data_IF_016425352333
#
_entry.id   IF_016425352333
#
_cell.length_a   1.000
_cell.length_b   1.000
_cell.length_c   1.000
_cell.angle_alpha   90.00
_cell.angle_beta   90.00
_cell.angle_gamma   90.00
#
_symmetry.space_group_name_H-M   'P 1'
#
loop_
_entity.id
_entity.type
_entity.pdbx_description
1 polymer ?
#
# COMPACT_ATOMS: atom_id res chain seq x y z
N UNK A 1 -17.42 -14.11 -25.42
CA UNK A 1 -17.02 -12.81 -26.09
C UNK A 1 -16.47 -12.38 -24.56
N UNK A 2 -17.41 -11.73 -23.63
CA UNK A 2 -17.22 -10.90 -22.57
C UNK A 2 -15.96 -11.17 -21.68
N UNK A 3 -15.67 -12.12 -21.56
CA UNK A 3 -14.62 -12.52 -20.74
C UNK A 3 -13.15 -12.38 -21.53
N UNK A 4 -13.26 -12.19 -22.77
CA UNK A 4 -12.08 -11.57 -23.61
C UNK A 4 -11.92 -10.02 -23.58
N UNK A 5 -12.83 -10.12 -23.22
CA UNK A 5 -12.41 -8.27 -23.00
C UNK A 5 -12.04 -7.59 -21.72
N UNK A 6 -12.32 -8.46 -21.06
CA UNK A 6 -11.47 -8.42 -19.17
C UNK A 6 -10.16 -8.64 -19.21
N UNK A 7 -9.95 -9.72 -19.79
CA UNK A 7 -8.31 -9.80 -19.72
C UNK A 7 -7.85 -8.98 -20.82
N UNK A 8 -8.46 -8.65 -21.92
CA UNK A 8 -7.76 -7.35 -22.89
C UNK A 8 -7.26 -6.04 -21.86
N UNK A 9 -8.38 -5.95 -20.87
CA UNK A 9 -8.97 -4.50 -19.97
C UNK A 9 -7.75 -4.84 -18.98
N UNK A 10 -7.50 -6.05 -18.73
CA UNK A 10 -6.42 -5.87 -17.27
C UNK A 10 -4.82 -6.08 -18.24
N UNK A 11 -4.64 -6.48 -19.38
CA UNK A 11 -3.64 -6.25 -19.70
C UNK A 11 -2.93 -4.92 -20.15
N UNK A 12 -3.98 -4.45 -20.81
CA UNK A 12 -3.66 -3.15 -20.81
C UNK A 12 -3.65 -2.00 -19.78
N UNK A 13 -4.20 -2.52 -19.23
CA UNK A 13 -3.68 -1.66 -17.70
C UNK A 13 -2.37 -2.05 -16.87
N UNK A 14 -1.87 -3.20 -17.31
CA UNK A 14 -0.68 -3.72 -17.23
C UNK A 14 0.46 -3.17 -17.60
N UNK A 15 0.40 -2.93 -19.18
CA UNK A 15 1.06 -2.40 -19.80
C UNK A 15 1.30 -0.28 -19.96
N UNK A 16 0.30 -0.18 -19.57
CA UNK A 16 0.37 1.87 -18.79
C UNK A 16 1.42 1.56 -17.60
N UNK A 17 1.78 0.82 -17.01
CA UNK A 17 2.45 0.98 -16.05
C UNK A 17 4.24 1.17 -16.27
N UNK A 18 4.64 1.78 -17.59
CA UNK A 18 5.96 2.11 -18.01
C UNK A 18 6.62 3.00 -17.18
N UNK A 19 6.61 3.06 -15.66
CA UNK A 19 7.15 3.71 -14.66
C UNK A 19 8.80 3.81 -15.26
N UNK A 20 8.84 5.31 -15.88
CA UNK A 20 9.84 5.87 -16.06
C UNK A 20 10.98 5.92 -14.47
N UNK A 21 12.45 5.20 -14.30
CA UNK A 21 12.80 4.90 -13.50
C UNK A 21 13.64 5.95 -13.55
N UNK A 22 13.65 7.65 -13.54
CA UNK A 22 14.81 8.29 -13.66
C UNK A 22 15.32 8.07 -11.86
N UNK A 23 16.64 7.62 -12.47
CA UNK A 23 18.16 7.38 -11.64
C UNK A 23 17.74 9.33 -10.85
N UNK A 24 17.45 9.47 -9.96
CA UNK A 24 17.78 10.06 -9.04
C UNK A 24 19.50 10.84 -9.01
N UNK A 25 19.29 11.92 -9.60
CA UNK A 25 20.56 12.65 -9.36
C UNK A 25 20.55 13.16 -7.95
N UNK A 26 21.68 12.86 -6.95
CA UNK A 26 22.06 13.16 -6.38
C UNK A 26 22.50 14.28 -5.86
N UNK A 27 21.26 14.67 -5.26
CA UNK A 27 21.56 16.32 -4.74
C UNK A 27 22.43 15.99 -3.61
N UNK A 28 23.28 16.52 -3.32
CA UNK A 28 24.22 17.18 -2.30
C UNK A 28 23.27 17.72 -0.85
N UNK A 29 22.64 17.07 -0.16
CA UNK A 29 22.37 17.07 1.00
C UNK A 29 22.75 17.77 2.03
N UNK A 30 22.66 18.87 2.23
CA UNK A 30 23.44 19.77 3.03
C UNK A 30 23.20 19.74 4.58
N UNK A 31 24.08 18.87 5.04
CA UNK A 31 23.98 18.11 6.71
C UNK A 31 23.57 19.21 7.63
N UNK A 32 23.15 20.42 6.96
CA UNK A 32 23.06 21.53 8.29
C UNK A 32 21.47 21.57 8.08
N UNK A 33 20.88 21.06 7.13
CA UNK A 33 19.23 20.92 7.13
C UNK A 33 18.32 20.73 8.51
N UNK A 34 18.50 21.51 9.61
CA UNK A 34 17.82 21.41 10.99
C UNK A 34 16.77 20.26 11.08
N UNK A 35 17.54 19.39 12.20
CA UNK A 35 16.02 18.40 12.00
C UNK A 35 14.71 18.95 12.35
N UNK A 36 14.57 20.30 12.68
CA UNK A 36 13.10 20.81 12.83
C UNK A 36 12.66 20.72 11.48
N UNK A 37 12.78 20.42 10.08
CA UNK A 37 12.18 20.56 9.00
C UNK A 37 12.25 19.50 8.51
N UNK A 38 13.00 18.27 9.08
CA UNK A 38 12.61 16.69 8.67
C UNK A 38 11.22 16.38 9.58
N UNK A 39 11.18 17.02 10.66
CA UNK A 39 9.61 16.72 11.78
C UNK A 39 8.36 17.36 11.13
N UNK A 40 9.21 18.50 10.28
CA UNK A 40 7.80 19.36 9.55
C UNK A 40 7.46 18.54 8.23
N UNK A 41 8.32 17.47 7.25
CA UNK A 41 7.84 17.46 6.19
C UNK A 41 7.20 15.82 6.69
N UNK A 42 7.50 15.24 7.94
CA UNK A 42 6.65 13.94 7.94
C UNK A 42 5.21 14.12 8.44
N UNK A 43 5.52 15.54 9.58
CA UNK A 43 4.16 15.92 9.94
C UNK A 43 3.00 16.28 9.14
N UNK A 44 4.08 16.41 7.89
CA UNK A 44 2.93 16.96 6.68
C UNK A 44 2.16 16.01 5.68
N UNK A 45 3.14 15.11 5.93
CA UNK A 45 3.08 13.64 4.72
C UNK A 45 1.87 12.72 5.43
N UNK A 46 2.02 13.13 6.94
CA UNK A 46 0.63 12.06 8.12
C UNK A 46 -0.23 13.06 7.94
N UNK A 47 -0.56 14.40 8.56
CA UNK A 47 -1.98 15.35 8.25
C UNK A 47 -2.67 14.80 6.82
N UNK A 48 -1.93 14.99 5.63
CA UNK A 48 -2.18 14.55 4.66
C UNK A 48 -2.87 13.27 4.10
N UNK A 49 -2.25 12.37 4.87
CA UNK A 49 -2.69 10.82 4.92
C UNK A 49 -4.04 10.54 5.61
N UNK A 50 -3.94 11.81 6.47
CA UNK A 50 -4.71 11.56 7.65
C UNK A 50 -6.32 12.49 7.28
N UNK A 51 -6.33 13.14 6.15
CA UNK A 51 -7.33 14.00 5.21
C UNK A 51 -7.87 13.24 4.52
N UNK A 52 -6.73 12.69 3.39
CA UNK A 52 -7.03 11.94 2.24
C UNK A 52 -6.33 10.92 2.27
N UNK A 53 -6.97 9.33 2.40
CA UNK A 53 -6.19 8.58 2.34
C UNK A 53 -5.36 8.28 1.28
N UNK A 54 -3.95 7.82 1.03
CA UNK A 54 -3.04 8.18 0.02
C UNK A 54 -2.43 9.53 -0.48
N UNK A 55 -2.52 10.35 -0.20
CA UNK A 55 -1.94 11.91 -0.28
C UNK A 55 -0.52 11.87 0.78
N UNK A 56 -0.16 11.62 1.28
CA UNK A 56 0.94 11.65 2.09
C UNK A 56 2.20 10.56 1.30
N UNK A 57 1.30 9.60 0.68
CA UNK A 57 2.45 8.69 -0.24
C UNK A 57 2.85 9.36 -1.17
N UNK A 58 1.29 9.35 -2.07
CA UNK A 58 2.14 11.13 -3.25
C UNK A 58 3.06 12.15 -2.64
N UNK A 59 2.44 12.77 -1.47
CA UNK A 59 3.53 13.65 -1.09
C UNK A 59 5.39 13.37 -0.72
N UNK A 60 4.93 11.71 -0.99
CA UNK A 60 6.69 11.24 -0.53
C UNK A 60 7.28 11.11 -2.07
N UNK A 61 6.40 10.74 -3.17
CA UNK A 61 7.14 10.38 -4.45
C UNK A 61 6.91 8.41 -4.64
N UNK A 62 5.94 8.10 -3.39
CA UNK A 62 5.39 6.94 -3.76
C UNK A 62 4.01 6.52 -4.37
N UNK A 63 3.87 6.86 -5.66
CA UNK A 63 2.78 6.70 -6.04
C UNK A 63 1.91 5.53 -6.61
N UNK A 64 2.91 4.58 -6.36
CA UNK A 64 2.70 3.10 -6.63
C UNK A 64 1.78 2.27 -5.37
N UNK A 65 1.96 3.25 -4.91
CA UNK A 65 1.11 2.44 -3.11
C UNK A 65 -0.43 3.03 -2.89
N UNK A 66 -0.07 4.23 -3.80
CA UNK A 66 -2.10 4.42 -3.72
C UNK A 66 -3.12 3.92 -3.85
N UNK A 67 -2.67 3.05 -5.32
CA UNK A 67 -3.54 2.15 -5.73
C UNK A 67 -3.98 0.77 -5.02
N UNK A 68 -2.69 0.47 -4.29
CA UNK A 68 -2.72 -0.56 -2.99
C UNK A 68 -3.64 -0.50 -1.74
N UNK A 69 -3.67 0.85 -1.54
CA UNK A 69 -4.74 1.85 -0.69
C UNK A 69 -5.97 1.79 -0.41
N UNK A 70 -6.33 2.09 -1.64
CA UNK A 70 -7.48 2.18 -3.00
C UNK A 70 -8.16 1.31 -3.33
N UNK A 71 -7.43 0.12 -3.23
CA UNK A 71 -8.05 -1.51 -3.53
C UNK A 71 -8.34 -2.12 -1.96
N UNK A 72 -7.89 -1.73 -1.49
CA UNK A 72 -7.92 -2.21 0.24
C UNK A 72 -9.21 -1.51 1.03
N UNK A 73 -9.41 -0.15 0.49
CA UNK A 73 -10.46 0.34 1.16
C UNK A 73 -11.86 0.02 0.49
N UNK A 74 -11.35 -0.11 -1.08
CA UNK A 74 -12.48 -0.87 -1.82
C UNK A 74 -13.19 -1.76 -1.55
N UNK A 75 -12.36 -3.07 -1.37
CA UNK A 75 -12.61 -4.03 -1.14
C UNK A 75 -13.37 -4.64 0.17
N UNK A 76 -12.93 -3.76 1.31
CA UNK A 76 -13.58 -3.94 2.78
C UNK A 76 -14.87 -2.91 2.70
N UNK A 77 -14.97 -2.03 1.64
CA UNK A 77 -16.14 -0.67 1.45
C UNK A 77 -17.54 -2.07 1.35
N UNK A 78 -16.73 -2.91 -0.14
CA UNK A 78 -17.60 -3.58 -0.82
C UNK A 78 -17.92 -4.81 0.14
N UNK A 79 -17.67 -5.08 1.08
CA UNK A 79 -18.12 -5.96 2.09
C UNK A 79 -18.68 -5.76 2.69
N UNK A 80 -18.72 -4.58 3.26
CA UNK A 80 -19.52 -3.76 4.54
C UNK A 80 -20.74 -3.16 3.58
N UNK A 81 -20.86 -2.87 2.14
CA UNK A 81 -21.96 -2.62 1.38
C UNK A 81 -22.99 -3.42 1.33
N UNK A 82 -22.12 -4.70 0.83
CA UNK A 82 -22.96 -6.42 0.24
C UNK A 82 -23.83 -6.56 1.74
N UNK A 83 -23.30 -6.55 2.77
CA UNK A 83 -22.92 -7.29 4.43
C UNK A 83 -24.04 -6.66 4.73
N UNK A 84 -24.34 -4.77 4.99
CA UNK A 84 -25.51 -3.91 5.64
C UNK A 84 -26.46 -4.20 4.23
N UNK A 85 -26.92 -4.21 3.21
CA UNK A 85 -27.94 -4.64 2.56
C UNK A 85 -28.22 -6.30 2.87
N UNK A 86 -27.56 -7.48 3.21
CA UNK A 86 -28.06 -8.32 4.02
C UNK A 86 -28.77 -8.29 5.17
N UNK A 87 -27.80 -7.85 5.89
CA UNK A 87 -28.81 -7.38 7.25
C UNK A 87 -29.80 -6.77 7.15
N UNK A 88 -29.92 -5.52 6.65
CA UNK A 88 -31.20 -4.57 6.31
C UNK A 88 -32.07 -5.26 6.28
N UNK A 89 -31.61 -6.45 5.22
CA UNK A 89 -32.91 -7.35 4.45
C UNK A 89 -33.84 -8.28 5.03
N UNK A 90 -32.80 -9.20 6.19
CA UNK A 90 -32.97 -10.11 7.13
C UNK A 90 -33.78 -9.44 8.06
N UNK A 91 -33.04 -7.96 8.45
CA UNK A 91 -33.76 -7.72 9.98
C UNK A 91 -34.98 -7.13 9.71
N UNK A 92 -35.03 -6.79 8.22
CA UNK A 92 -36.79 -6.45 8.22
C UNK A 92 -37.85 -7.10 8.08
N UNK A 93 -37.31 -8.42 7.35
CA UNK A 93 -38.30 -10.06 7.47
C UNK A 93 -38.12 -10.25 8.97
N UNK A 94 -37.18 -10.65 9.91
CA UNK A 94 -37.58 -10.54 11.17
C UNK A 94 -38.15 -10.14 11.77
N UNK A 95 -38.68 -8.71 11.46
CA UNK A 95 -39.41 -7.77 12.34
C UNK A 95 -40.78 -7.77 11.86
N UNK A 96 -41.28 -8.27 10.32
CA UNK A 96 -42.44 -8.69 9.63
C UNK A 96 -42.65 -10.11 10.64
N UNK A 97 -41.87 -10.86 10.31
CA UNK A 97 -42.65 -12.32 11.40
C UNK A 97 -42.89 -12.05 13.00
N UNK A 98 -42.32 -11.07 13.23
CA UNK A 98 -42.74 -11.08 14.64
C UNK A 98 -43.86 -10.10 15.60
N UNK A 99 -44.36 -9.18 14.13
CA UNK A 99 -44.74 -8.12 14.67
C UNK A 99 -46.18 -8.33 14.98
N UNK A 100 -46.32 -9.30 14.11
CA UNK A 100 -47.87 -9.59 14.36
C UNK A 100 -49.02 -8.91 13.47
N UNK A 101 -48.34 -8.24 12.51
CA UNK A 101 -49.00 -6.92 11.85
C UNK A 101 -49.18 -8.03 10.31
N UNK A 102 -50.70 -8.29 9.84
CA UNK A 102 -51.32 -8.94 8.28
C UNK A 102 -50.60 -8.18 7.14
N UNK A 103 -50.43 -6.83 7.20
CA UNK A 103 -49.87 -5.74 6.74
C UNK A 103 -48.48 -5.89 6.09
N UNK A 104 -47.56 -7.01 7.29
CA UNK A 104 -46.26 -6.82 6.89
C UNK A 104 -45.79 -8.35 6.70
N UNK A 105 -45.39 -8.81 5.59
CA UNK A 105 -45.39 -9.94 4.99
C UNK A 105 -43.37 -10.10 5.22
N UNK A 106 -42.88 -11.57 5.58
CA UNK A 106 -42.18 -12.04 5.68
C UNK A 106 -42.33 -12.38 4.25
N UNK A 107 -41.05 -11.91 3.51
CA UNK A 107 -41.02 -12.38 2.29
C UNK A 107 -39.94 -13.68 1.58
N UNK A 108 -39.78 -14.21 3.00
CA UNK A 108 -38.18 -15.30 3.12
C UNK A 108 -39.20 -16.39 3.50
N UNK A 109 -39.24 -17.71 3.20
CA UNK A 109 -39.50 -19.12 3.57
C UNK A 109 -38.96 -19.12 5.17
N UNK A 110 -37.90 -18.49 5.73
CA UNK A 110 -37.14 -18.71 7.05
C UNK A 110 -38.26 -18.40 8.05
N UNK A 111 -37.65 -19.33 8.90
CA UNK A 111 -38.44 -19.56 10.57
C UNK A 111 -37.45 -17.75 11.56
N UNK A 112 -38.09 -17.59 12.33
CA UNK A 112 -37.79 -16.48 13.07
C UNK A 112 -36.81 -16.59 13.68
N UNK A 113 -36.02 -17.96 14.28
CA UNK A 113 -34.80 -18.14 14.55
C UNK A 113 -33.88 -18.31 13.43
N UNK A 114 -33.91 -18.55 12.71
CA UNK A 114 -33.31 -19.00 11.35
C UNK A 114 -32.88 -17.19 10.71
N UNK A 115 -33.75 -16.26 10.60
CA UNK A 115 -33.80 -15.11 10.19
C UNK A 115 -33.01 -14.24 11.55
N UNK A 116 -32.90 -14.67 12.66
CA UNK A 116 -32.05 -14.26 13.67
C UNK A 116 -30.53 -14.25 13.40
N UNK A 117 -30.52 -15.71 13.29
CA UNK A 117 -29.13 -15.99 12.86
C UNK A 117 -28.36 -14.81 11.88
N UNK A 118 -29.14 -15.44 10.63
CA UNK A 118 -28.93 -14.82 9.41
C UNK A 118 -28.37 -13.54 9.51
N UNK A 119 -29.35 -12.89 10.14
CA UNK A 119 -29.08 -11.25 10.88
C UNK A 119 -27.92 -11.15 11.54
N UNK A 120 -27.57 -11.97 12.47
CA UNK A 120 -26.44 -11.82 13.08
C UNK A 120 -25.50 -12.23 12.57
N UNK A 121 -25.09 -13.34 11.53
CA UNK A 121 -23.97 -13.46 10.91
C UNK A 121 -23.59 -12.56 9.53
N UNK A 122 -24.39 -11.44 9.19
CA UNK A 122 -24.26 -10.43 8.33
C UNK A 122 -23.76 -8.75 8.92
N UNK A 123 -24.57 -8.85 10.28
CA UNK A 123 -23.93 -8.53 10.95
C UNK A 123 -22.34 -8.07 11.59
N UNK A 124 -21.79 -9.71 11.78
CA UNK A 124 -20.39 -9.79 11.45
C UNK A 124 -19.36 -9.50 10.67
N UNK A 125 -20.03 -9.89 9.27
CA UNK A 125 -19.33 -9.34 8.66
C UNK A 125 -19.26 -8.43 8.02
N UNK A 126 -20.63 -7.33 8.43
CA UNK A 126 -20.53 -6.15 8.26
C UNK A 126 -19.67 -4.65 9.05
N UNK A 127 -19.12 -5.69 10.36
CA UNK A 127 -18.70 -4.62 11.17
C UNK A 127 -17.02 -5.21 10.92
N UNK A 128 -16.52 -6.42 10.47
CA UNK A 128 -15.44 -7.21 10.05
C UNK A 128 -15.11 -5.84 8.93
N UNK A 129 -16.01 -5.68 7.81
CA UNK A 129 -15.32 -4.83 6.71
C UNK A 129 -15.42 -3.11 7.60
N UNK A 130 -15.77 -2.55 8.60
CA UNK A 130 -15.71 -1.36 9.21
C UNK A 130 -14.34 -1.59 9.80
N UNK A 131 -14.22 -2.46 10.75
CA UNK A 131 -12.78 -2.64 10.86
C UNK A 131 -11.31 -2.94 10.41
N UNK A 132 -11.68 -3.59 9.57
CA UNK A 132 -10.54 -3.55 8.11
C UNK A 132 -10.35 -2.48 7.07
N UNK A 133 -11.47 -1.38 7.21
CA UNK A 133 -11.34 -0.26 6.73
C UNK A 133 -10.48 0.42 7.63
N UNK A 134 -10.40 0.55 8.74
CA UNK A 134 -10.07 0.90 9.48
C UNK A 134 -8.40 0.89 10.23
N UNK A 135 -8.28 -0.28 9.64
CA UNK A 135 -6.56 -1.03 10.08
C UNK A 135 -6.22 -0.58 8.86
N UNK A 136 -6.93 -0.69 7.41
CA UNK A 136 -6.06 0.07 5.97
C UNK A 136 -5.72 1.32 6.32
N UNK A 137 -6.87 2.07 7.11
CA UNK A 137 -6.29 3.56 7.15
C UNK A 137 -5.70 4.03 7.67
N UNK A 138 -5.30 3.13 9.29
CA UNK A 138 -4.05 3.20 10.18
C UNK A 138 -3.02 3.06 9.60
N UNK A 139 -2.79 1.85 9.04
CA UNK A 139 -1.48 1.38 8.07
C UNK A 139 -1.14 2.70 7.42
N UNK A 140 -1.83 3.32 6.60
CA UNK A 140 -1.73 4.43 5.22
C UNK A 140 -1.37 5.12 6.13
N UNK A 141 -1.62 5.92 7.20
CA UNK A 141 -1.00 7.45 8.07
C UNK A 141 0.27 6.81 8.51
N UNK A 142 0.20 5.54 9.26
CA UNK A 142 1.18 5.08 9.73
C UNK A 142 2.63 4.99 8.55
N UNK A 143 1.97 4.78 7.86
CA UNK A 143 3.64 3.89 6.25
C UNK A 143 3.88 5.91 6.04
N UNK A 144 2.87 6.13 5.56
CA UNK A 144 3.41 7.72 5.18
C UNK A 144 4.38 8.84 5.82
N UNK A 145 4.36 8.08 7.16
CA UNK A 145 4.79 8.86 8.55
C UNK A 145 6.16 8.23 8.58
N UNK A 146 6.24 7.36 8.56
CA UNK A 146 7.51 6.24 8.14
C UNK A 146 8.61 6.72 7.47
N UNK A 147 7.56 6.57 5.97
CA UNK A 147 8.48 6.79 4.71
C UNK A 147 9.00 8.60 4.77
N UNK A 148 8.21 9.01 4.93
CA UNK A 148 8.61 10.63 5.59
C UNK A 148 9.96 10.43 6.03
N UNK A 149 9.65 9.93 7.18
CA UNK A 149 10.89 9.76 8.02
C UNK A 149 12.50 9.27 7.24
N UNK A 150 12.22 7.87 6.51
CA UNK A 150 13.35 7.37 6.13
C UNK A 150 13.32 7.90 5.18
N UNK A 151 12.85 8.83 4.65
CA UNK A 151 13.25 9.97 2.82
C UNK A 151 14.88 10.47 3.60
N UNK A 152 14.62 11.12 4.72
CA UNK A 152 16.04 11.85 5.55
C UNK A 152 16.89 11.12 5.70
N UNK A 153 16.78 9.58 5.73
CA UNK A 153 18.00 9.06 5.91
C UNK A 153 19.11 8.31 4.84
N UNK A 154 19.46 9.57 4.44
CA UNK A 154 20.57 9.16 3.68
C UNK A 154 21.66 8.35 3.72
N UNK A 155 21.80 6.74 3.53
CA UNK A 155 23.00 5.77 3.62
C UNK A 155 23.94 6.22 2.89
N UNK A 156 23.95 7.02 1.91
CA UNK A 156 25.07 7.43 0.73
C UNK A 156 26.50 7.44 0.55
N UNK A 157 26.05 8.49 1.90
CA UNK A 157 27.08 9.35 2.13
C UNK A 157 28.21 8.46 3.00
N UNK A 158 28.18 7.31 3.80
CA UNK A 158 28.92 6.74 4.60
C UNK A 158 28.90 5.30 3.77
N UNK A 159 28.43 5.10 2.84
CA UNK A 159 29.40 3.92 1.48
C UNK A 159 29.10 4.00 0.13
N UNK A 160 30.50 4.28 0.01
CA UNK A 160 30.63 4.30 -1.50
C UNK A 160 31.09 2.97 -2.22
N UNK A 161 31.16 2.31 -3.29
CA UNK A 161 30.90 1.03 -3.80
C UNK A 161 31.66 1.58 -5.11
N UNK A 162 33.05 1.58 -5.27
CA UNK A 162 34.18 2.08 -6.38
C UNK A 162 34.63 0.53 -7.52
N UNK A 163 34.33 0.53 -8.45
CA UNK A 163 34.85 -0.29 -9.16
C UNK A 163 35.83 0.38 -9.85
N UNK A 164 37.18 -0.33 -9.72
CA UNK A 164 38.04 0.28 -10.63
C UNK A 164 38.73 -1.33 -11.49
N UNK A 165 39.13 -0.58 -12.55
CA UNK A 165 40.22 -1.58 -13.25
C UNK A 165 41.61 -1.79 -12.46
N UNK A 166 41.74 -3.17 -12.45
CA UNK A 166 43.30 -3.66 -11.81
C UNK A 166 43.71 -3.47 -12.66
N UNK A 167 45.36 -2.94 -12.87
CA UNK A 167 46.04 -3.74 -13.89
C UNK A 167 47.55 -3.62 -12.95
N UNK A 168 48.02 -5.08 -12.35
CA UNK A 168 49.23 -5.13 -11.62
C UNK A 168 50.53 -6.14 -12.92
N UNK A 169 51.27 -5.54 -13.38
CA UNK A 169 52.69 -6.13 -13.93
C UNK A 169 53.35 -6.79 -12.94
N UNK A 170 53.85 -8.08 -13.16
CA UNK A 170 54.46 -8.23 -12.03
C UNK A 170 55.74 -9.06 -12.66
N UNK A 171 56.96 -9.15 -12.04
CA UNK A 171 58.28 -10.06 -12.67
C UNK A 171 58.52 -10.94 -12.01
N UNK A 172 58.34 -12.40 -12.60
CA UNK A 172 58.95 -13.49 -12.08
C UNK A 172 59.73 -14.24 -12.51
N UNK A 173 60.34 -14.84 -12.33
CA UNK A 173 61.82 -15.35 -12.62
C UNK A 173 62.06 -15.00 -14.25
N UNK A 174 62.81 -13.24 -14.68
CA UNK A 174 62.90 -12.98 -15.96
C UNK A 174 61.91 -12.85 -16.71
N UNK A 175 60.71 -13.58 -16.56
CA UNK A 175 59.62 -12.98 -17.28
C UNK A 175 58.42 -12.15 -16.70
N UNK A 176 58.09 -11.10 -17.58
CA UNK A 176 56.83 -10.10 -17.51
C UNK A 176 55.63 -10.75 -17.44
N UNK A 177 54.95 -10.24 -16.68
CA UNK A 177 53.42 -10.88 -16.97
C UNK A 177 52.53 -9.64 -16.50
N UNK A 178 51.50 -9.63 -17.12
CA UNK A 178 50.35 -8.74 -16.81
C UNK A 178 49.00 -9.45 -16.20
N UNK A 179 48.67 -9.13 -15.23
CA UNK A 179 47.26 -9.29 -14.66
C UNK A 179 46.06 -8.09 -14.43
N UNK A 180 45.13 -8.95 -15.35
CA UNK A 180 44.08 -7.39 -15.67
C UNK A 180 42.84 -8.37 -15.17
N UNK A 181 42.08 -7.33 -13.83
CA UNK A 181 41.24 -7.60 -13.63
C UNK A 181 40.41 -6.28 -13.24
N UNK A 182 39.02 -6.57 -12.53
CA UNK A 182 38.16 -5.82 -11.62
C UNK A 182 38.54 -5.63 -10.25
N UNK A 183 38.71 -4.55 -9.57
CA UNK A 183 38.64 -4.50 -8.07
C UNK A 183 37.27 -3.63 -7.91
N UNK A 184 36.75 -4.26 -6.83
CA UNK A 184 35.55 -4.11 -6.26
C UNK A 184 35.84 -2.97 -5.07
N UNK A 185 35.96 -2.22 -4.28
CA UNK A 185 36.76 -1.54 -2.98
C UNK A 185 35.08 -0.85 -2.74
N UNK A 186 34.56 -1.19 -1.38
CA UNK A 186 33.87 -0.79 -0.46
C UNK A 186 34.85 0.29 0.50
N UNK A 187 34.18 1.46 0.44
CA UNK A 187 34.76 2.64 1.23
C UNK A 187 33.92 3.11 2.34
N UNK A 188 33.93 2.98 3.40
CA UNK A 188 33.43 3.26 4.50
C UNK A 188 34.34 4.78 4.81
N UNK A 189 33.37 6.00 5.26
CA UNK A 189 33.33 7.26 5.96
C UNK A 189 33.34 7.37 7.19
#
# INVERSE_FOLDING_TARGET
MQKFKFIFFLAALCFGLQFNCEAQDTLKVDKSKNKKSIYREARKATIMSAVIPGLGQAYNHKWWKVPIVYAGLGGFGYLFYTNQQNFSYYAKNLKAENDGNANTINETKYSSDQLLNLKNDYRKYRDLGVIGCGIIYILNVIDANVDAHLKTFDVSDDLSLELKPYNNVYCFNNSIGMQTGISLQLKFK
#
